data_IF_633421934900
#
_entry.id   IF_633421934900
#
_cell.length_a   1.000
_cell.length_b   1.000
_cell.length_c   1.000
_cell.angle_alpha   90.00
_cell.angle_beta   90.00
_cell.angle_gamma   90.00
#
_symmetry.space_group_name_H-M   'P 1'
#
loop_
_entity.id
_entity.type
_entity.pdbx_description
1 polymer ?
#
# COMPACT_ATOMS: atom_id res chain seq x y z
N UNK A 1 -22.58 4.31 -16.94
CA UNK A 1 -20.92 4.77 -15.86
C UNK A 1 -20.34 3.89 -15.59
N UNK A 2 -18.78 3.26 -16.09
CA UNK A 2 -17.87 2.41 -15.34
C UNK A 2 -18.00 2.85 -13.78
N UNK A 3 -18.39 2.09 -12.77
CA UNK A 3 -17.78 1.99 -11.49
C UNK A 3 -16.32 2.38 -11.50
N UNK A 4 -15.15 2.96 -10.86
CA UNK A 4 -13.54 2.90 -11.34
C UNK A 4 -13.47 1.56 -10.04
N UNK A 5 -13.12 0.50 -10.36
CA UNK A 5 -12.98 -0.48 -9.38
C UNK A 5 -11.71 0.11 -8.71
N UNK A 6 -11.59 0.00 -7.30
CA UNK A 6 -10.46 0.53 -6.36
C UNK A 6 -9.56 -0.35 -6.30
N UNK A 7 -8.66 -1.14 -7.76
CA UNK A 7 -7.77 -1.80 -8.18
C UNK A 7 -6.76 -0.39 -8.87
N UNK A 8 -7.69 0.10 -9.28
CA UNK A 8 -7.39 1.75 -10.51
C UNK A 8 -6.80 2.63 -8.98
N UNK A 9 -6.85 2.39 -8.08
CA UNK A 9 -6.44 3.77 -6.92
C UNK A 9 -5.40 3.55 -6.81
N UNK A 10 -4.72 2.12 -6.13
CA UNK A 10 -3.58 1.88 -5.93
C UNK A 10 -2.78 2.45 -7.18
N UNK A 11 -2.61 2.04 -8.52
CA UNK A 11 -1.79 1.94 -9.20
C UNK A 11 -1.69 3.70 -9.54
N UNK A 12 -3.02 4.49 -9.64
CA UNK A 12 -2.93 5.78 -9.70
C UNK A 12 -2.39 6.50 -9.29
N UNK A 13 -2.10 6.09 -8.06
CA UNK A 13 -1.38 6.91 -6.38
C UNK A 13 0.71 6.83 -6.87
N UNK A 14 0.88 4.85 -7.11
CA UNK A 14 2.13 5.28 -7.16
C UNK A 14 2.63 6.30 -8.70
N UNK A 15 1.92 6.06 -9.82
CA UNK A 15 2.13 6.82 -11.33
C UNK A 15 1.96 8.52 -10.47
N UNK A 16 0.78 8.95 -9.92
CA UNK A 16 0.70 10.60 -9.99
C UNK A 16 1.91 10.95 -9.23
N UNK A 17 2.49 10.12 -8.01
CA UNK A 17 3.75 10.25 -7.63
C UNK A 17 5.11 10.23 -7.79
N UNK A 18 5.15 8.98 -8.89
CA UNK A 18 6.21 9.42 -9.51
C UNK A 18 6.30 10.87 -11.15
N UNK A 19 4.89 11.25 -11.13
CA UNK A 19 5.12 12.00 -11.94
C UNK A 19 5.22 13.27 -11.45
N UNK A 20 4.57 13.55 -10.11
CA UNK A 20 4.81 15.01 -9.32
C UNK A 20 5.53 15.21 -8.98
N UNK A 21 6.61 14.65 -8.12
CA UNK A 21 7.57 14.51 -7.13
C UNK A 21 9.00 14.35 -7.49
N UNK A 22 9.26 13.36 -8.77
CA UNK A 22 9.94 13.12 -9.05
C UNK A 22 10.73 13.33 -10.87
N UNK A 23 11.25 14.68 -10.71
CA UNK A 23 11.78 14.90 -11.88
C UNK A 23 11.99 14.62 -12.89
N UNK A 24 11.99 14.44 -14.33
CA UNK A 24 12.41 13.79 -15.52
C UNK A 24 13.98 13.59 -15.46
N UNK A 25 14.56 12.94 -15.04
CA UNK A 25 15.74 12.60 -15.08
C UNK A 25 16.20 12.00 -16.17
N UNK A 26 17.71 12.60 -16.44
CA UNK A 26 18.18 12.10 -17.84
C UNK A 26 18.62 11.11 -17.37
N UNK A 27 18.94 10.02 -18.37
CA UNK A 27 18.77 8.71 -18.31
C UNK A 27 20.45 8.31 -18.15
N UNK A 28 21.20 8.53 -17.50
CA UNK A 28 22.68 8.74 -16.50
C UNK A 28 22.32 7.93 -15.26
N UNK A 29 22.60 6.85 -14.80
CA UNK A 29 22.80 6.82 -14.05
C UNK A 29 23.94 7.38 -12.86
N UNK A 30 23.36 7.34 -11.18
CA UNK A 30 24.50 7.98 -10.79
C UNK A 30 25.90 7.08 -10.80
N UNK A 31 26.95 7.93 -11.01
CA UNK A 31 28.48 7.23 -11.32
C UNK A 31 28.17 6.71 -12.83
N UNK A 32 27.74 7.64 -13.64
CA UNK A 32 28.14 7.14 -15.32
C UNK A 32 27.57 5.36 -15.37
N UNK A 33 26.63 4.67 -14.45
CA UNK A 33 26.51 3.88 -14.72
C UNK A 33 25.37 3.41 -15.27
N UNK A 34 24.76 2.02 -16.24
CA UNK A 34 24.02 1.98 -17.15
C UNK A 34 22.26 2.00 -15.78
N UNK A 35 22.63 1.48 -15.07
CA UNK A 35 21.59 1.68 -13.86
C UNK A 35 20.91 2.92 -13.94
N UNK A 36 19.45 2.64 -14.04
CA UNK A 36 18.61 3.86 -13.83
C UNK A 36 18.80 4.44 -12.58
N UNK A 37 19.14 5.95 -12.70
CA UNK A 37 19.11 6.78 -11.24
C UNK A 37 17.24 7.06 -10.60
N UNK A 38 16.41 6.47 -11.58
CA UNK A 38 14.87 6.66 -10.56
C UNK A 38 14.65 5.34 -10.76
N UNK A 39 14.66 4.66 -9.48
CA UNK A 39 14.38 3.10 -9.23
C UNK A 39 13.03 2.72 -8.10
N UNK A 40 11.51 2.59 -8.65
CA UNK A 40 10.68 1.99 -7.65
C UNK A 40 11.43 1.26 -6.92
N UNK A 41 11.57 0.61 -5.67
CA UNK A 41 11.34 0.13 -4.22
C UNK A 41 10.06 -0.12 -3.89
N UNK A 42 9.46 -1.57 -4.23
CA UNK A 42 8.75 -2.18 -3.54
C UNK A 42 8.98 -2.97 -2.45
N UNK A 43 8.39 -2.63 -1.15
CA UNK A 43 9.04 -3.75 -0.22
C UNK A 43 7.26 -3.81 0.54
N UNK A 44 7.23 -5.36 0.00
CA UNK A 44 6.26 -6.16 0.19
C UNK A 44 6.67 -7.75 0.75
N UNK A 45 6.08 -8.68 0.50
CA UNK A 45 5.81 -9.91 1.04
C UNK A 45 4.73 -9.84 2.09
N UNK A 46 4.38 -8.80 2.47
CA UNK A 46 2.85 -8.66 3.72
C UNK A 46 1.33 -8.67 3.83
N UNK A 47 1.06 -8.86 2.46
CA UNK A 47 1.48 -10.58 1.37
C UNK A 47 1.98 -10.32 0.54
N UNK A 48 2.14 -11.58 -0.39
CA UNK A 48 2.78 -11.78 -1.21
C UNK A 48 1.82 -11.15 -2.75
N UNK A 49 0.90 -11.89 -2.54
CA UNK A 49 0.15 -11.75 -3.68
C UNK A 49 -0.40 -10.11 -3.67
N UNK A 50 -0.46 -9.12 -2.94
CA UNK A 50 -0.72 -7.95 -2.87
C UNK A 50 0.36 -6.88 -3.57
N UNK A 51 1.47 -7.62 -3.35
CA UNK A 51 2.68 -7.29 -3.78
C UNK A 51 3.16 -7.60 -5.25
N UNK A 52 2.92 -8.61 -5.40
CA UNK A 52 2.78 -8.86 -7.48
C UNK A 52 1.54 -8.30 -8.09
N UNK A 53 0.83 -7.78 -7.43
CA UNK A 53 -0.91 -7.39 -7.57
C UNK A 53 -0.33 -5.41 -8.09
N UNK A 54 0.15 -4.89 -7.02
CA UNK A 54 0.75 -3.66 -7.31
C UNK A 54 1.49 -3.62 -7.89
N UNK A 55 2.77 -4.56 -8.55
CA UNK A 55 3.61 -4.47 -9.94
C UNK A 55 2.57 -4.21 -10.86
N UNK A 56 2.04 -5.33 -11.15
CA UNK A 56 1.11 -5.62 -12.04
C UNK A 56 0.24 -3.90 -12.59
N UNK A 57 -0.12 -4.01 -11.45
CA UNK A 57 -1.19 -2.39 -11.64
C UNK A 57 -0.05 -1.61 -12.29
N UNK A 58 1.21 -1.12 -11.68
CA UNK A 58 1.94 -0.51 -12.06
C UNK A 58 2.51 -0.87 -13.73
N UNK A 59 2.60 -1.76 -14.04
CA UNK A 59 2.76 -2.20 -15.32
C UNK A 59 1.35 -1.69 -16.44
N UNK A 60 0.08 -1.96 -15.71
CA UNK A 60 -0.90 -1.78 -16.75
C UNK A 60 -1.21 -0.25 -17.15
N UNK A 61 -0.67 0.11 -15.77
CA UNK A 61 -1.08 1.99 -15.44
C UNK A 61 -0.37 2.92 -15.96
N UNK A 62 1.06 2.22 -16.37
CA UNK A 62 1.96 3.14 -16.90
C UNK A 62 1.65 3.26 -18.54
N UNK A 63 1.56 4.92 -19.12
CA UNK A 63 1.18 4.73 -20.48
C UNK A 63 2.71 4.55 -21.52
N UNK A 64 2.96 3.31 -21.57
CA UNK A 64 4.03 2.45 -22.29
C UNK A 64 3.93 2.13 -23.65
N UNK A 65 4.56 2.74 -24.39
CA UNK A 65 4.19 1.75 -25.83
C UNK A 65 5.59 0.88 -25.73
N UNK A 66 6.51 0.95 -25.15
CA UNK A 66 7.37 0.01 -25.59
C UNK A 66 8.22 -0.34 -23.97
N UNK A 67 9.11 -1.54 -23.73
CA UNK A 67 9.75 -1.83 -22.56
C UNK A 67 10.36 -0.66 -21.93
N UNK A 68 10.59 0.37 -22.44
CA UNK A 68 11.76 0.86 -22.09
C UNK A 68 10.78 2.25 -21.04
N UNK A 69 9.89 2.66 -21.60
CA UNK A 69 8.84 3.55 -21.37
C UNK A 69 8.04 3.47 -19.88
N UNK A 70 8.14 1.74 -19.33
CA UNK A 70 7.83 1.54 -17.67
C UNK A 70 8.78 1.84 -16.98
N UNK A 71 8.25 1.91 -15.90
CA UNK A 71 9.19 2.05 -14.63
C UNK A 71 10.21 1.42 -14.14
N UNK A 72 11.21 1.81 -13.53
CA UNK A 72 12.39 0.76 -13.51
C UNK A 72 11.83 0.61 -11.62
N UNK A 73 11.65 -1.56 -11.58
CA UNK A 73 11.31 -1.37 -10.45
C UNK A 73 12.36 -2.66 -10.10
N UNK A 74 12.40 -2.92 -8.50
CA UNK A 74 12.92 -3.63 -7.54
C UNK A 74 12.11 -3.67 -6.37
N UNK A 75 12.09 -5.17 -6.37
CA UNK A 75 10.79 -5.50 -5.52
C UNK A 75 11.39 -6.87 -4.78
N UNK A 76 11.19 -6.78 -3.68
CA UNK A 76 11.79 -7.39 -1.94
C UNK A 76 10.81 -7.44 -1.91
N UNK A 77 10.08 -8.81 -2.02
CA UNK A 77 8.97 -9.51 -1.48
C UNK A 77 9.79 -10.66 0.07
N UNK A 78 9.27 -9.62 1.01
CA UNK A 78 10.09 -10.36 2.24
C UNK A 78 8.79 -10.83 3.11
N UNK A 79 8.19 -12.54 3.28
CA UNK A 79 6.77 -13.05 3.74
C UNK A 79 7.41 -13.16 5.43
N UNK A 80 8.75 -13.36 5.41
CA UNK A 80 8.92 -13.71 6.70
C UNK A 80 8.64 -12.61 8.25
N UNK A 81 8.25 -10.99 7.69
CA UNK A 81 8.07 -10.27 8.21
C UNK A 81 7.01 -10.65 9.60
N UNK A 82 6.92 -10.69 10.59
CA UNK A 82 6.23 -10.98 11.67
C UNK A 82 4.69 -10.40 11.25
N UNK A 83 3.78 -11.17 12.09
CA UNK A 83 2.37 -10.31 11.40
C UNK A 83 2.24 -9.36 12.32
N UNK A 84 1.50 -8.46 11.47
CA UNK A 84 1.53 -6.74 11.87
C UNK A 84 -0.02 -6.70 12.53
N UNK A 85 -0.79 -7.66 12.52
CA UNK A 85 -1.79 -7.09 13.03
C UNK A 85 -1.75 -7.69 14.54
N UNK A 86 -1.01 -8.91 14.91
CA UNK A 86 -0.64 -9.60 16.21
C UNK A 86 0.74 -8.56 16.72
N UNK A 87 1.37 -8.12 15.78
CA UNK A 87 2.28 -7.10 16.81
C UNK A 87 1.63 -5.71 17.17
N UNK A 88 0.55 -5.42 16.88
CA UNK A 88 0.00 -3.82 17.06
C UNK A 88 -1.02 -4.35 18.45
N UNK A 89 -1.43 -5.56 18.07
CA UNK A 89 -2.56 -5.84 19.19
C UNK A 89 -1.96 -6.29 20.67
N UNK A 90 -0.50 -6.69 20.55
CA UNK A 90 0.29 -7.42 21.44
C UNK A 90 1.04 -5.95 21.73
N UNK A 91 1.48 -4.99 21.56
CA UNK A 91 2.39 -3.93 21.63
C UNK A 91 3.99 -4.45 21.73
N UNK A 92 4.12 -5.04 20.67
CA UNK A 92 4.99 -6.18 20.34
C UNK A 92 6.23 -5.30 18.96
N UNK A 93 7.61 -5.00 19.77
CA UNK A 93 8.19 -4.25 19.02
C UNK A 93 9.03 -4.86 18.05
N UNK A 94 9.02 -6.25 18.22
CA UNK A 94 9.86 -7.25 17.28
C UNK A 94 9.66 -6.99 16.14
N UNK A 95 8.70 -6.53 15.40
CA UNK A 95 8.63 -6.24 14.31
C UNK A 95 9.26 -5.37 13.41
N UNK A 96 9.82 -4.17 13.77
CA UNK A 96 10.60 -3.22 13.90
C UNK A 96 11.70 -3.48 12.78
N UNK A 97 12.71 -4.10 14.15
CA UNK A 97 13.91 -4.20 12.62
C UNK A 97 13.73 -5.26 11.38
N UNK A 98 12.55 -5.35 11.11
CA UNK A 98 12.39 -6.44 9.99
C UNK A 98 11.88 -5.37 8.85
N UNK A 99 10.83 -4.03 9.43
CA UNK A 99 10.90 -3.17 8.55
C UNK A 99 11.69 -2.24 7.87
N UNK A 100 12.37 -1.79 9.27
CA UNK A 100 13.54 -0.92 8.79
C UNK A 100 14.37 -1.48 7.90
N UNK A 101 15.09 -2.72 8.23
CA UNK A 101 16.31 -3.06 7.39
C UNK A 101 15.59 -3.21 5.59
N UNK A 102 14.19 -3.70 5.57
CA UNK A 102 13.57 -3.46 4.80
C UNK A 102 13.43 -2.84 3.69
N UNK A 103 13.48 -1.51 4.00
CA UNK A 103 13.46 -0.16 3.69
C UNK A 103 15.25 0.09 3.30
N UNK A 104 15.44 -0.11 4.35
CA UNK A 104 17.26 0.44 4.10
C UNK A 104 18.21 -0.75 3.12
N UNK A 105 17.58 -2.02 2.99
CA UNK A 105 18.01 -2.78 1.55
C UNK A 105 17.43 -2.38 0.77
N UNK A 106 16.27 -1.78 0.47
CA UNK A 106 15.78 -1.21 -0.95
C UNK A 106 16.71 0.01 -1.02
N UNK A 107 16.80 0.72 -0.15
CA UNK A 107 17.44 2.31 -0.53
C UNK A 107 19.27 1.44 -1.23
N UNK A 108 19.95 0.91 -0.03
CA UNK A 108 20.98 0.29 -0.53
C UNK A 108 21.36 0.27 -1.79
N UNK A 109 20.18 -0.51 -2.60
CA UNK A 109 19.94 -1.38 -3.93
C UNK A 109 19.81 -0.30 -4.76
N UNK A 110 20.04 0.85 -4.56
CA UNK A 110 19.24 2.08 -5.39
C UNK A 110 18.29 2.61 -5.32
N UNK A 111 17.29 2.13 -4.57
CA UNK A 111 15.92 2.40 -4.81
C UNK A 111 15.84 3.85 -4.74
N UNK A 112 14.87 5.12 -5.40
CA UNK A 112 15.03 6.47 -5.06
C UNK A 112 13.46 6.54 -4.23
N UNK A 113 12.56 5.79 -4.91
CA UNK A 113 11.47 5.96 -3.23
C UNK A 113 11.25 4.68 -3.55
N UNK A 114 10.55 4.21 -2.22
CA UNK A 114 9.93 2.91 -1.57
C UNK A 114 8.24 3.01 -1.39
N UNK A 115 7.65 2.23 -2.03
CA UNK A 115 5.99 1.61 -2.09
C UNK A 115 5.93 0.55 -0.89
N UNK A 116 4.77 0.06 -0.50
CA UNK A 116 4.67 -1.21 0.71
C UNK A 116 3.15 -1.12 0.65
N UNK A 117 3.33 -2.26 -0.21
CA UNK A 117 1.45 -2.49 -0.38
C UNK A 117 0.72 -3.39 0.90
N UNK A 118 0.51 -2.78 2.14
CA UNK A 118 0.53 -3.05 2.90
C UNK A 118 -0.27 -2.26 3.81
N UNK A 119 -1.54 -2.26 4.35
CA UNK A 119 -1.86 -1.14 5.32
C UNK A 119 -1.53 -1.09 6.62
N UNK A 120 -1.53 -2.63 7.13
CA UNK A 120 -1.61 -2.53 8.83
C UNK A 120 0.34 -2.44 9.16
N UNK A 121 1.26 -2.35 8.05
CA UNK A 121 2.18 -2.09 8.59
C UNK A 121 2.70 -0.33 8.61
N UNK A 122 1.78 0.89 7.87
CA UNK A 122 1.66 1.82 7.70
C UNK A 122 1.78 2.57 8.82
N UNK A 123 1.12 1.47 10.23
CA UNK A 123 1.48 2.12 11.50
C UNK A 123 2.86 2.28 11.86
N UNK A 124 3.38 1.86 11.28
CA UNK A 124 5.14 2.25 11.96
C UNK A 124 6.30 2.67 10.46
N UNK A 125 4.91 3.44 9.70
CA UNK A 125 5.60 4.39 8.71
C UNK A 125 6.75 5.52 9.24
N UNK A 126 6.77 5.78 10.67
CA UNK A 126 7.54 7.10 11.00
C UNK A 126 8.91 6.28 11.11
N UNK A 127 9.07 5.16 11.42
CA UNK A 127 10.33 4.44 11.88
C UNK A 127 10.93 4.03 10.72
N UNK A 128 9.84 3.45 9.84
CA UNK A 128 10.57 3.18 8.27
C UNK A 128 11.26 4.44 7.42
N UNK A 129 10.63 5.89 7.53
CA UNK A 129 10.34 6.53 6.66
C UNK A 129 12.18 7.09 7.88
N UNK A 130 12.06 7.45 8.98
CA UNK A 130 13.19 7.89 9.84
C UNK A 130 14.65 6.88 9.58
N UNK A 131 14.75 6.03 9.06
CA UNK A 131 15.49 4.74 8.69
C UNK A 131 15.93 5.13 7.29
N UNK A 132 15.68 5.78 6.54
CA UNK A 132 16.21 5.97 5.38
C UNK A 132 15.82 7.37 4.75
N UNK A 133 16.99 7.90 3.52
CA UNK A 133 16.81 9.17 3.27
C UNK A 133 15.55 9.20 1.93
N UNK A 134 15.63 8.43 1.04
CA UNK A 134 14.66 8.47 -0.17
C UNK A 134 12.90 8.58 0.86
N UNK A 135 12.05 8.81 0.08
CA UNK A 135 10.48 8.85 0.60
C UNK A 135 10.20 7.40 0.54
N UNK A 136 8.98 7.13 1.97
CA UNK A 136 8.59 6.00 1.66
C UNK A 136 7.00 6.37 1.46
N UNK A 137 6.93 5.83 0.55
CA UNK A 137 5.14 5.86 0.50
C UNK A 137 4.02 6.59 0.88
N UNK A 138 3.44 7.06 1.97
CA UNK A 138 2.43 6.48 2.77
C UNK A 138 1.18 6.33 2.53
N UNK A 139 1.13 5.41 2.05
CA UNK A 139 0.04 4.62 0.97
C UNK A 139 -1.66 5.50 1.41
N UNK A 140 -1.71 5.07 2.92
CA UNK A 140 -3.19 5.55 3.55
C UNK A 140 -3.17 7.25 3.56
N UNK A 141 -2.30 7.68 3.19
CA UNK A 141 -2.62 9.41 2.95
C UNK A 141 -2.68 9.30 1.13
N UNK A 142 -2.13 8.73 0.39
CA UNK A 142 -2.26 8.50 -1.12
C UNK A 142 -3.64 8.16 -1.19
N UNK A 143 -3.86 7.18 -0.91
CA UNK A 143 -5.41 7.00 -0.67
C UNK A 143 -6.75 8.08 -0.28
N UNK A 144 -6.14 8.36 0.86
CA UNK A 144 -7.46 9.22 1.02
C UNK A 144 -7.62 10.95 0.33
N UNK A 145 -6.09 11.40 -0.33
CA UNK A 145 -5.99 12.03 -1.22
C UNK A 145 -6.86 11.77 -2.05
N UNK A 146 -6.68 10.63 -3.06
CA UNK A 146 -7.23 10.23 -3.88
C UNK A 146 -9.13 9.94 -3.89
N UNK A 147 -9.05 9.50 -3.02
CA UNK A 147 -10.64 9.37 -2.89
C UNK A 147 -11.16 10.97 -2.59
N UNK A 148 -10.99 11.98 -2.05
CA UNK A 148 -11.37 13.10 -2.22
C UNK A 148 -10.82 13.71 -3.70
N UNK A 149 -9.88 13.28 -4.01
CA UNK A 149 -9.74 13.94 -5.37
C UNK A 149 -11.16 13.25 -7.03
N UNK A 150 -11.50 12.22 -6.35
CA UNK A 150 -12.52 11.47 -7.18
C UNK A 150 -13.85 12.16 -6.72
N UNK A 151 -13.60 12.09 -5.31
CA UNK A 151 -15.54 12.44 -4.52
C UNK A 151 -15.00 13.61 -3.84
N UNK A 152 -15.01 14.85 -4.39
CA UNK A 152 -14.40 16.36 -3.38
C UNK A 152 -15.70 16.17 -2.25
N UNK A 153 -16.76 16.58 -2.85
CA UNK A 153 -18.00 15.95 -1.87
C UNK A 153 -18.30 15.19 -0.50
N UNK A 154 -17.29 13.74 -0.98
CA UNK A 154 -17.96 13.11 0.08
C UNK A 154 -17.90 13.37 1.91
N UNK A 155 -18.77 13.27 2.31
CA UNK A 155 -18.68 13.03 3.90
C UNK A 155 -18.76 12.19 4.61
N UNK A 156 -18.74 11.35 4.00
CA UNK A 156 -19.06 9.75 4.76
C UNK A 156 -18.19 8.78 3.79
N UNK A 157 -17.21 8.02 4.36
CA UNK A 157 -16.41 6.38 3.77
C UNK A 157 -16.72 5.68 4.87
N UNK A 158 -17.01 3.92 4.15
CA UNK A 158 -16.72 2.89 4.44
C UNK A 158 -15.58 2.27 4.62
N UNK A 159 -15.07 2.29 5.51
CA UNK A 159 -13.83 1.06 5.65
C UNK A 159 -13.99 -0.24 6.31
N UNK A 160 -13.42 -1.66 5.26
CA UNK A 160 -13.32 -2.54 5.19
C UNK A 160 -11.48 -2.39 5.29
N UNK A 161 -11.14 -3.32 6.33
CA UNK A 161 -9.55 -3.49 6.43
C UNK A 161 -9.35 -4.75 7.86
N UNK A 162 -8.48 -4.94 7.61
CA UNK A 162 -8.05 -6.00 9.15
C UNK A 162 -7.99 -5.76 10.21
N UNK A 163 -8.23 -6.22 11.36
CA UNK A 163 -8.94 -5.80 12.37
C UNK A 163 -7.53 -4.61 13.25
N UNK A 164 -6.11 -4.90 12.98
CA UNK A 164 -4.65 -4.27 13.00
C UNK A 164 -5.52 -3.25 12.59
N UNK A 165 -5.50 -3.05 10.81
CA UNK A 165 -5.59 -1.56 10.17
C UNK A 165 -6.43 -0.65 11.04
N UNK A 166 -7.40 -1.07 11.70
CA UNK A 166 -8.91 -0.47 12.31
C UNK A 166 -8.27 0.17 13.84
N UNK A 167 -8.20 -1.32 14.28
CA UNK A 167 -6.55 -0.50 15.55
C UNK A 167 -5.80 0.52 15.66
N UNK A 168 -5.33 0.41 14.58
CA UNK A 168 -4.65 2.14 14.46
C UNK A 168 -5.13 3.37 14.23
N UNK A 169 -6.58 3.37 13.97
CA UNK A 169 -7.41 4.38 13.41
C UNK A 169 -6.68 5.28 12.19
N UNK A 170 -5.65 4.49 11.91
CA UNK A 170 -4.53 5.43 10.83
C UNK A 170 -5.82 6.69 9.77
N UNK A 171 -6.48 5.20 9.25
CA UNK A 171 -7.69 5.78 7.88
C UNK A 171 -8.42 6.99 8.79
N UNK A 172 -9.24 6.72 10.04
CA UNK A 172 -9.91 7.65 10.49
C UNK A 172 -9.26 8.72 10.99
N UNK A 173 -7.93 8.81 11.28
CA UNK A 173 -7.18 10.52 11.27
C UNK A 173 -7.17 11.24 10.21
N UNK A 174 -6.97 10.57 8.83
CA UNK A 174 -6.94 11.46 7.69
C UNK A 174 -7.90 11.34 7.11
N UNK A 175 -8.70 10.93 6.82
CA UNK A 175 -9.89 10.92 6.93
C UNK A 175 -10.75 12.71 7.64
N UNK A 176 -10.75 12.05 9.07
CA UNK A 176 -11.04 13.33 10.12
C UNK A 176 -10.60 14.25 10.05
N UNK A 177 -9.60 14.48 9.32
CA UNK A 177 -8.48 15.96 9.10
C UNK A 177 -9.11 16.66 8.15
N UNK A 178 -9.61 16.01 7.43
CA UNK A 178 -10.33 16.22 6.17
C UNK A 178 -11.66 16.95 6.06
N UNK A 179 -12.38 16.19 7.36
CA UNK A 179 -13.49 16.01 7.26
C UNK A 179 -14.56 15.38 7.01
N UNK A 180 -14.16 13.82 6.45
CA UNK A 180 -14.95 13.23 6.30
C UNK A 180 -14.84 11.96 7.30
N UNK A 181 -16.06 11.65 7.88
CA UNK A 181 -16.55 10.73 8.90
C UNK A 181 -16.07 9.28 8.01
N UNK A 182 -15.57 8.35 8.52
CA UNK A 182 -15.26 6.97 8.64
C UNK A 182 -16.26 5.77 9.24
N UNK A 183 -16.88 5.06 8.43
CA UNK A 183 -17.66 4.00 9.30
C UNK A 183 -16.89 2.69 9.16
N UNK A 184 -16.90 1.86 10.13
CA UNK A 184 -16.59 0.59 10.09
C UNK A 184 -17.57 -0.22 10.18
N UNK A 185 -17.50 -1.83 9.94
CA UNK A 185 -18.21 -2.64 9.99
C UNK A 185 -18.25 -3.12 11.61
N UNK A 186 -19.56 -3.53 11.92
CA UNK A 186 -19.94 -4.25 13.64
C UNK A 186 -18.82 -5.19 13.90
N UNK A 187 -18.33 -5.12 15.14
CA UNK A 187 -17.70 -6.25 15.65
C UNK A 187 -17.73 -7.72 15.21
N UNK A 188 -18.47 -8.04 15.41
CA UNK A 188 -19.44 -9.37 14.64
C UNK A 188 -18.91 -9.82 13.15
N UNK A 189 -19.28 -8.61 12.52
CA UNK A 189 -19.13 -8.31 11.30
C UNK A 189 -17.89 -8.71 10.88
N UNK A 190 -16.86 -7.60 11.19
CA UNK A 190 -15.61 -7.73 11.31
C UNK A 190 -15.08 -9.16 11.38
N UNK A 191 -14.88 -9.71 12.80
CA UNK A 191 -14.28 -11.05 12.89
C UNK A 191 -15.01 -12.05 12.24
N UNK A 192 -16.45 -12.33 11.86
CA UNK A 192 -17.16 -13.48 11.19
C UNK A 192 -16.81 -13.66 9.98
N UNK A 193 -16.38 -12.08 9.35
CA UNK A 193 -16.87 -11.86 7.43
C UNK A 193 -15.22 -11.27 7.17
N UNK A 194 -14.87 -10.07 8.03
CA UNK A 194 -13.51 -9.38 7.12
C UNK A 194 -12.56 -10.78 7.64
N UNK A 195 -12.06 -10.50 8.85
CA UNK A 195 -10.82 -11.64 9.26
C UNK A 195 -11.12 -12.98 8.60
N UNK A 196 -12.17 -13.52 8.64
CA UNK A 196 -12.14 -14.75 7.92
C UNK A 196 -11.73 -14.71 6.99
N UNK A 197 -12.02 -13.53 5.59
CA UNK A 197 -11.50 -14.02 4.49
C UNK A 197 -10.12 -13.57 4.17
N UNK A 198 -9.53 -12.94 5.13
CA UNK A 198 -8.12 -12.16 4.82
C UNK A 198 -6.97 -13.36 5.16
N UNK A 199 -7.03 -14.42 4.88
CA UNK A 199 -6.03 -15.36 5.21
C UNK A 199 -5.83 -15.94 4.04
N UNK A 200 -6.94 -16.52 3.49
CA UNK A 200 -7.01 -17.15 2.26
C UNK A 200 -7.31 -15.80 0.73
N UNK A 201 -6.67 -14.26 1.28
CA UNK A 201 -6.73 -13.64 0.17
C UNK A 201 -5.13 -13.70 0.54
N UNK A 202 -4.52 -13.32 1.89
CA UNK A 202 -3.06 -13.72 2.00
C UNK A 202 -2.45 -14.33 1.69
N UNK A 203 -3.14 -16.10 1.46
CA UNK A 203 -2.34 -17.13 0.92
C UNK A 203 -2.56 -17.10 -0.48
N UNK A 204 -2.76 -16.14 -1.62
CA UNK A 204 -3.10 -15.93 -3.01
C UNK A 204 -4.02 -17.14 -3.55
N UNK A 205 -5.18 -17.42 -2.42
CA UNK A 205 -5.90 -18.04 -2.92
C UNK A 205 -7.58 -17.80 -2.67
N UNK A 206 -7.79 -16.76 -3.58
CA UNK A 206 -9.05 -15.95 -3.28
C UNK A 206 -10.16 -16.99 -3.50
N UNK A 207 -10.89 -17.41 -2.75
CA UNK A 207 -11.96 -18.34 -3.04
C UNK A 207 -13.39 -17.14 -3.50
N UNK A 208 -14.32 -17.35 -4.29
CA UNK A 208 -15.32 -17.04 -4.46
C UNK A 208 -16.08 -16.70 -2.54
N UNK A 209 -15.76 -17.52 -2.28
CA UNK A 209 -16.97 -17.06 -0.58
C UNK A 209 -15.79 -15.99 0.04
N UNK A 210 -14.62 -16.08 0.00
CA UNK A 210 -14.03 -14.54 0.23
C UNK A 210 -14.46 -13.36 -0.15
N UNK A 211 -15.09 -13.32 -1.31
CA UNK A 211 -15.95 -12.06 -2.12
C UNK A 211 -17.22 -11.41 -0.97
N UNK A 212 -17.83 -13.35 -0.96
CA UNK A 212 -18.89 -13.02 -0.83
C UNK A 212 -18.96 -12.02 0.69
N UNK A 213 -18.13 -12.78 1.80
CA UNK A 213 -17.93 -12.56 2.98
C UNK A 213 -17.67 -10.85 3.09
N UNK A 214 -17.11 -9.85 2.37
CA UNK A 214 -16.45 -8.95 1.99
C UNK A 214 -17.51 -7.87 1.44
N UNK A 215 -18.66 -8.57 0.82
CA UNK A 215 -19.87 -7.97 0.00
C UNK A 215 -20.49 -7.44 0.57
N UNK A 216 -21.05 -8.61 2.02
CA UNK A 216 -22.48 -7.89 2.72
C UNK A 216 -21.68 -7.24 3.54
N UNK A 217 -20.92 -6.68 4.35
CA UNK A 217 -20.65 -5.27 4.99
C UNK A 217 -20.21 -4.54 4.25
N UNK A 218 -20.12 -4.36 3.30
CA UNK A 218 -19.92 -3.63 1.91
C UNK A 218 -20.96 -2.74 1.50
N UNK A 219 -21.93 -3.42 2.21
CA UNK A 219 -23.61 -3.08 1.86
C UNK A 219 -24.58 -2.00 3.07
N UNK A 220 -23.88 -2.42 4.31
CA UNK A 220 -24.53 -1.92 5.28
C UNK A 220 -23.87 -0.78 5.69
#
# INVERSE_FOLDING_TARGET
MRKPSWRLIIGLIVLAFWAARVPPAAAAGRDGGVLPSRLLGIFGGMGPEATANLYQLIVQQTPAQKDQDHIPTLMFSFPQVPDRTTCILNNDPSIIPYLVQGVQFLEKAGASVIAIPCNTAHFYHDQMQAAVKIPVLHMIREAVDEVLRLRPDVKKVGLLATSGTLRTGLYEKEFRARGVETLVPPESAQEERIMRAVPGIKAGRPKPENAALLAEPARE
#
